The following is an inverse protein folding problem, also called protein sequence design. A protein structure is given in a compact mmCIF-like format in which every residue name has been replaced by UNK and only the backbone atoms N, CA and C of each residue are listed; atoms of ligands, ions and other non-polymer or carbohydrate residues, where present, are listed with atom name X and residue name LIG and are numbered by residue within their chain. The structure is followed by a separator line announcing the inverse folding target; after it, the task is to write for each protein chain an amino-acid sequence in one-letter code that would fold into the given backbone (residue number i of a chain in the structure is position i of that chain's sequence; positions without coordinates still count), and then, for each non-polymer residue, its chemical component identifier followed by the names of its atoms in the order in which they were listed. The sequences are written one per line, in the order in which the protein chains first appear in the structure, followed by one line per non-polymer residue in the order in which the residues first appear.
data_IF_643942220705
#
_entry.id   IF_643942220705
#
_cell.length_a   1.000
_cell.length_b   1.000
_cell.length_c   1.000
_cell.angle_alpha   90.00
_cell.angle_beta   90.00
_cell.angle_gamma   90.00
#
_symmetry.space_group_name_H-M   'P 1'
#
loop_
_entity.id
_entity.type
_entity.pdbx_description
1 polymer ?
#
# COMPACT_ATOMS: atom_id res chain seq x y z
N UNK A 1 -31.58 -9.45 -7.28
CA UNK A 1 -32.20 -10.69 -6.18
C UNK A 1 -30.84 -10.66 -5.30
N UNK A 2 -30.03 -11.42 -6.19
CA UNK A 2 -29.03 -12.51 -5.55
C UNK A 2 -28.23 -11.69 -5.55
N UNK A 3 -27.49 -10.50 -5.84
CA UNK A 3 -26.65 -9.59 -5.45
C UNK A 3 -27.09 -8.62 -4.34
N UNK A 4 -27.92 -8.08 -4.19
CA UNK A 4 -28.56 -7.51 -3.06
C UNK A 4 -28.45 -7.87 -1.83
N UNK A 5 -29.07 -9.49 -2.00
CA UNK A 5 -29.04 -10.21 -0.58
C UNK A 5 -27.69 -10.47 -0.39
N UNK A 6 -26.54 -11.04 -1.05
CA UNK A 6 -24.99 -11.09 -1.06
C UNK A 6 -24.60 -9.76 -0.16
N UNK A 7 -24.43 -8.61 -0.46
CA UNK A 7 -24.69 -7.33 0.15
C UNK A 7 -24.99 -7.07 0.80
N UNK A 8 -26.21 -7.50 1.24
CA UNK A 8 -26.69 -7.00 2.48
C UNK A 8 -26.38 -8.15 4.10
N UNK A 9 -26.44 -9.05 3.40
CA UNK A 9 -25.60 -10.49 4.36
C UNK A 9 -24.08 -9.74 4.42
N UNK A 10 -23.25 -9.72 3.82
CA UNK A 10 -21.82 -9.41 3.79
C UNK A 10 -22.09 -7.82 5.22
N UNK A 11 -22.49 -7.30 4.34
CA UNK A 11 -22.76 -5.58 5.41
C UNK A 11 -23.45 -6.23 6.77
N UNK A 12 -24.31 -6.58 6.64
CA UNK A 12 -24.63 -7.55 8.20
C UNK A 12 -24.02 -8.13 9.26
N UNK A 13 -22.96 -8.90 8.57
CA UNK A 13 -21.65 -9.95 9.09
C UNK A 13 -20.36 -8.49 9.20
N UNK A 14 -20.53 -7.59 8.36
CA UNK A 14 -19.20 -6.75 8.67
C UNK A 14 -19.81 -5.86 10.27
N UNK A 15 -21.16 -5.23 10.14
CA UNK A 15 -21.69 -4.81 11.41
C UNK A 15 -21.25 -6.05 12.54
N UNK A 16 -21.76 -7.34 12.38
CA UNK A 16 -21.65 -8.09 13.26
C UNK A 16 -19.64 -8.07 13.44
N UNK A 17 -18.77 -7.64 13.53
CA UNK A 17 -17.53 -7.60 13.80
C UNK A 17 -16.62 -8.91 12.94
N UNK A 18 -17.68 -9.68 12.03
CA UNK A 18 -16.97 -10.89 11.55
C UNK A 18 -15.99 -10.21 10.74
N UNK A 19 -14.74 -11.31 10.43
CA UNK A 19 -13.55 -11.19 9.63
C UNK A 19 -14.19 -10.54 8.34
N UNK A 20 -13.43 -9.95 7.32
CA UNK A 20 -13.97 -9.47 5.73
C UNK A 20 -13.97 -10.02 4.91
N UNK A 21 -13.24 -11.48 5.01
CA UNK A 21 -12.60 -12.80 4.07
C UNK A 21 -14.07 -13.56 4.45
N UNK A 22 -14.68 -13.53 5.73
CA UNK A 22 -15.55 -14.23 6.10
C UNK A 22 -17.26 -13.91 5.58
N UNK A 23 -17.35 -12.64 5.92
CA UNK A 23 -18.32 -11.60 5.63
C UNK A 23 -18.45 -11.65 3.99
N UNK A 24 -17.42 -11.82 3.04
CA UNK A 24 -17.35 -11.96 1.81
C UNK A 24 -18.12 -13.66 1.08
N UNK A 25 -17.17 -14.33 1.88
CA UNK A 25 -17.29 -15.69 1.17
C UNK A 25 -19.04 -16.16 1.89
N UNK A 26 -19.32 -15.84 3.30
CA UNK A 26 -20.47 -16.21 3.87
C UNK A 26 -21.82 -15.24 3.17
N UNK A 27 -21.74 -14.22 2.44
CA UNK A 27 -22.31 -13.58 1.62
C UNK A 27 -22.45 -14.06 -0.24
N UNK A 28 -21.13 -14.61 -0.28
CA UNK A 28 -21.14 -15.51 -1.47
C UNK A 28 -22.31 -16.74 -1.67
N UNK A 29 -21.91 -17.73 -0.78
CA UNK A 29 -22.17 -18.68 -0.55
C UNK A 29 -23.91 -18.60 -0.12
N UNK A 30 -24.38 -17.51 0.78
CA UNK A 30 -26.17 -17.41 0.82
C UNK A 30 -26.40 -16.97 -0.72
N UNK A 31 -25.49 -15.94 -1.42
CA UNK A 31 -26.37 -15.28 -2.55
C UNK A 31 -26.53 -17.00 -3.88
N UNK A 32 -25.44 -17.56 -3.60
CA UNK A 32 -25.12 -18.60 -4.26
C UNK A 32 -26.52 -19.71 -4.41
N UNK A 33 -26.35 -20.18 -2.71
CA UNK A 33 -27.46 -21.04 -2.75
C UNK A 33 -29.10 -20.41 -2.72
N UNK A 34 -29.43 -19.12 -1.76
CA UNK A 34 -30.65 -19.01 -2.62
C UNK A 34 -31.25 -18.52 -3.44
N UNK A 35 -30.30 -17.48 -4.08
CA UNK A 35 -30.48 -16.55 -5.37
C UNK A 35 -29.61 -17.32 -6.72
N UNK A 36 -28.64 -17.89 -6.92
CA UNK A 36 -27.83 -18.52 -7.63
C UNK A 36 -28.29 -19.31 -9.05
N UNK A 37 -27.88 -19.36 -9.90
CA UNK A 37 -27.73 -20.35 -10.69
C UNK A 37 -27.40 -22.32 -9.98
N UNK A 38 -28.83 -23.19 -10.74
CA UNK A 38 -28.32 -24.58 -10.79
C UNK A 38 -26.79 -24.73 -10.70
N UNK A 39 -25.89 -24.59 -10.23
CA UNK A 39 -24.82 -24.90 -10.26
C UNK A 39 -24.14 -26.27 -9.06
N UNK A 40 -23.45 -27.07 -8.94
CA UNK A 40 -22.42 -27.69 -8.27
C UNK A 40 -21.81 -26.84 -7.01
N UNK A 41 -22.19 -27.27 -5.88
CA UNK A 41 -21.10 -26.40 -5.00
C UNK A 41 -19.53 -26.15 -5.02
N UNK A 42 -18.82 -27.52 -5.35
CA UNK A 42 -18.10 -27.78 -6.04
C UNK A 42 -17.48 -26.52 -7.12
N UNK A 43 -18.18 -25.73 -7.82
CA UNK A 43 -17.67 -24.74 -8.24
C UNK A 43 -17.31 -23.33 -7.94
N UNK A 44 -17.76 -23.08 -6.27
CA UNK A 44 -17.26 -21.98 -5.78
C UNK A 44 -15.76 -22.54 -4.90
N UNK A 45 -15.58 -23.75 -4.27
CA UNK A 45 -14.36 -24.34 -4.04
C UNK A 45 -13.24 -23.78 -5.33
N UNK A 46 -13.73 -24.28 -6.30
CA UNK A 46 -12.90 -23.80 -7.69
C UNK A 46 -12.68 -22.99 -7.88
N UNK A 47 -13.30 -21.93 -7.98
CA UNK A 47 -13.32 -20.08 -8.06
C UNK A 47 -12.32 -19.56 -6.78
N UNK A 48 -12.60 -20.26 -5.63
CA UNK A 48 -11.59 -19.87 -4.53
C UNK A 48 -10.31 -20.35 -4.86
N UNK A 49 -9.84 -21.26 -5.54
CA UNK A 49 -8.46 -21.89 -5.57
C UNK A 49 -8.09 -21.27 -6.64
N UNK A 50 -9.03 -20.88 -8.08
CA UNK A 50 -8.63 -19.89 -9.16
C UNK A 50 -8.55 -18.67 -8.59
N UNK A 51 -8.70 -18.07 -7.93
CA UNK A 51 -8.73 -16.35 -7.58
C UNK A 51 -7.27 -16.42 -6.88
N UNK A 52 -6.58 -17.78 -6.31
CA UNK A 52 -5.25 -17.34 -6.08
C UNK A 52 -4.41 -17.88 -6.46
N UNK A 53 -4.42 -18.66 -7.55
CA UNK A 53 -3.85 -19.29 -8.35
C UNK A 53 -3.28 -18.32 -9.82
N UNK A 54 -2.95 -17.00 -9.28
CA UNK A 54 -2.42 -15.93 -10.26
C UNK A 54 -1.15 -15.87 -9.95
N UNK A 55 -0.28 -16.01 -11.46
CA UNK A 55 1.26 -15.58 -11.03
C UNK A 55 1.32 -14.26 -10.28
N UNK A 56 1.60 -13.50 -10.88
CA UNK A 56 1.31 -11.78 -10.22
C UNK A 56 0.80 -11.83 -8.81
N UNK A 57 0.40 -12.67 -8.31
CA UNK A 57 -0.44 -12.80 -6.53
C UNK A 57 1.18 -13.27 -5.84
N UNK A 58 1.91 -13.53 -6.60
CA UNK A 58 3.28 -14.28 -5.69
C UNK A 58 3.89 -13.19 -5.36
N UNK A 59 4.11 -12.36 -6.00
CA UNK A 59 4.52 -10.83 -5.45
C UNK A 59 4.04 -10.52 -4.15
N UNK A 60 2.81 -10.80 -3.47
CA UNK A 60 2.17 -9.79 -2.29
C UNK A 60 3.12 -10.69 -1.15
N UNK A 61 3.27 -11.69 -1.28
CA UNK A 61 3.69 -12.71 -0.21
C UNK A 61 5.41 -12.64 0.40
N UNK A 62 5.92 -12.29 -1.29
CA UNK A 62 7.18 -11.56 -1.58
C UNK A 62 8.04 -10.28 -0.65
N UNK A 63 6.92 -9.54 -1.62
CA UNK A 63 6.98 -8.16 -0.62
C UNK A 63 6.77 -7.94 0.68
N UNK A 64 6.07 -8.58 1.53
CA UNK A 64 5.04 -8.84 2.64
C UNK A 64 6.21 -8.99 3.84
N UNK A 65 7.14 -10.40 2.89
CA UNK A 65 8.29 -10.82 3.80
C UNK A 65 9.20 -10.25 3.68
N UNK A 66 9.63 -9.24 2.47
CA UNK A 66 10.93 -8.53 2.16
C UNK A 66 10.56 -7.32 3.10
N UNK A 67 9.28 -6.58 3.23
CA UNK A 67 8.90 -5.44 4.28
C UNK A 67 9.59 -5.76 6.04
N UNK A 68 8.99 -7.18 6.26
CA UNK A 68 9.27 -7.58 7.16
C UNK A 68 10.68 -7.59 7.96
N UNK A 69 11.52 -8.12 6.77
CA UNK A 69 13.01 -8.33 7.37
C UNK A 69 14.09 -6.76 7.10
N UNK A 70 13.35 -5.95 6.29
CA UNK A 70 13.37 -4.45 6.50
C UNK A 70 13.00 -3.75 7.63
N UNK A 71 11.53 -3.84 8.18
CA UNK A 71 10.96 -3.36 9.61
C UNK A 71 12.35 -3.65 10.71
N UNK A 72 12.88 -5.15 10.77
CA UNK A 72 13.09 -5.17 11.88
C UNK A 72 14.88 -4.90 11.50
N UNK A 73 15.48 -4.46 10.81
CA UNK A 73 17.01 -4.48 10.25
C UNK A 73 17.29 -2.83 11.03
N UNK A 74 18.43 -2.96 9.93
CA UNK A 74 19.31 -1.40 9.99
C UNK A 74 18.94 -0.80 8.66
N UNK A 75 18.00 -1.19 7.70
CA UNK A 75 17.95 -0.59 6.24
C UNK A 75 17.12 1.02 6.58
N UNK A 76 16.32 0.87 7.53
CA UNK A 76 15.18 2.10 8.19
C UNK A 76 16.46 3.20 8.55
N UNK A 77 17.06 2.46 9.40
CA UNK A 77 17.65 3.89 9.95
C UNK A 77 19.02 4.35 8.88
N UNK A 78 19.57 3.58 8.21
CA UNK A 78 20.67 4.20 7.60
C UNK A 78 19.57 5.06 6.19
N UNK A 79 18.42 4.52 5.80
CA UNK A 79 17.89 5.59 4.74
C UNK A 79 17.39 6.75 5.64
N UNK A 80 16.78 7.33 6.86
CA UNK A 80 17.03 8.29 7.80
C UNK A 80 18.30 8.89 7.59
N UNK A 81 19.20 8.88 7.42
CA UNK A 81 20.92 9.06 8.01
C UNK A 81 21.11 9.45 6.49
N UNK A 82 20.78 9.13 5.56
CA UNK A 82 21.10 8.93 3.96
C UNK A 82 20.52 10.50 3.54
N UNK A 83 19.29 10.41 3.88
CA UNK A 83 18.39 11.13 3.30
C UNK A 83 18.36 12.78 4.63
N UNK A 84 18.62 12.66 6.05
CA UNK A 84 18.83 13.55 6.52
C UNK A 84 20.58 14.56 5.78
N UNK A 85 21.36 13.35 5.39
CA UNK A 85 22.66 14.33 5.25
C UNK A 85 22.35 14.90 3.83
N UNK A 86 21.74 14.32 3.20
CA UNK A 86 21.24 15.23 1.36
C UNK A 86 20.48 16.63 1.84
N UNK A 87 19.60 16.51 2.59
CA UNK A 87 18.86 17.14 2.83
C UNK A 87 18.33 18.09 4.24
N UNK A 88 19.26 17.17 5.07
CA UNK A 88 18.94 18.39 6.50
C UNK A 88 19.38 19.62 6.61
N UNK A 89 20.33 20.21 5.93
CA UNK A 89 20.76 21.33 5.92
C UNK A 89 20.12 22.19 5.25
N UNK A 90 18.71 22.22 4.79
CA UNK A 90 17.65 23.26 4.45
C UNK A 90 16.75 23.37 4.99
N UNK A 91 15.95 24.60 5.24
CA UNK A 91 15.13 24.88 5.67
C UNK A 91 13.46 23.68 5.79
N UNK A 92 13.64 23.41 6.89
CA UNK A 92 12.76 22.18 6.94
C UNK A 92 12.93 20.78 6.38
N UNK A 93 14.58 21.03 6.66
CA UNK A 93 15.25 19.70 5.87
C UNK A 93 15.05 18.04 6.66
N UNK A 94 14.86 18.22 7.60
CA UNK A 94 14.53 17.24 8.72
C UNK A 94 13.36 16.71 8.25
N UNK A 95 12.22 17.35 7.88
CA UNK A 95 10.82 17.34 7.85
C UNK A 95 11.07 16.81 6.31
N UNK A 96 11.71 17.20 5.37
CA UNK A 96 11.71 16.56 4.33
C UNK A 96 12.64 15.84 4.52
N UNK A 97 13.60 15.25 4.66
CA UNK A 97 14.10 14.04 4.98
C UNK A 97 13.28 12.85 5.49
N UNK A 98 12.12 12.86 6.35
CA UNK A 98 11.34 12.27 7.15
C UNK A 98 10.44 11.92 5.86
N UNK A 99 9.77 12.64 5.07
CA UNK A 99 8.96 12.37 3.55
C UNK A 99 10.06 11.69 2.71
N UNK A 100 10.92 11.47 2.42
CA UNK A 100 11.98 11.02 1.41
C UNK A 100 12.51 9.73 1.88
N UNK A 101 12.59 9.93 3.21
CA UNK A 101 12.83 8.39 3.70
C UNK A 101 11.30 7.57 3.85
N UNK A 102 10.26 8.50 4.32
CA UNK A 102 9.05 7.29 4.32
C UNK A 102 8.79 6.89 2.76
N UNK A 103 8.89 7.56 1.97
CA UNK A 103 8.59 7.48 0.24
C UNK A 103 9.88 6.46 -0.06
N UNK A 104 11.50 6.66 0.11
CA UNK A 104 12.09 5.29 0.01
C UNK A 104 11.74 3.98 0.50
N UNK A 105 11.75 4.54 2.21
CA UNK A 105 10.77 3.07 2.77
C UNK A 105 10.03 2.06 2.11
N UNK A 106 9.27 3.40 1.23
CA UNK A 106 8.22 2.64 0.74
C UNK A 106 8.14 1.90 -0.58
N UNK A 107 9.45 2.69 -1.44
CA UNK A 107 9.79 1.87 -2.83
C UNK A 107 10.54 0.41 -2.26
N UNK A 108 9.89 -0.21 -1.06
CA UNK A 108 11.21 -0.98 -0.54
C UNK A 108 9.73 -1.85 0.24
N UNK A 109 8.97 -1.68 1.09
CA UNK A 109 8.14 -2.20 1.72
C UNK A 109 6.58 -2.29 0.92
N UNK A 110 6.44 -1.45 0.57
CA UNK A 110 5.10 -1.06 -0.10
C UNK A 110 3.87 -1.01 0.71
N UNK A 111 4.08 -1.09 2.22
CA UNK A 111 2.73 -0.99 3.05
C UNK A 111 3.14 0.01 3.88
N UNK A 112 2.52 0.71 4.21
CA UNK A 112 1.81 2.15 4.86
C UNK A 112 2.61 2.09 6.53
N UNK A 113 1.79 0.98 6.68
CA UNK A 113 1.82 0.75 8.07
C UNK A 113 2.93 0.89 8.74
N UNK A 114 3.39 0.00 7.77
CA UNK A 114 5.32 -0.77 8.06
C UNK A 114 6.35 0.64 8.14
N UNK A 115 6.00 1.60 7.55
CA UNK A 115 6.42 2.39 7.74
C UNK A 115 6.31 3.64 8.59
N UNK A 116 5.03 3.59 9.31
CA UNK A 116 4.61 4.62 10.68
C UNK A 116 5.72 4.12 12.07
N UNK A 117 5.62 2.36 11.77
CA UNK A 117 6.26 1.41 12.87
C UNK A 117 7.90 1.56 12.76
N UNK A 118 8.47 1.37 11.39
CA UNK A 118 9.93 1.49 11.35
C UNK A 118 10.36 2.65 11.41
N UNK A 119 10.35 3.91 11.18
CA UNK A 119 10.61 4.76 10.50
C UNK A 119 9.97 6.15 11.48
N UNK A 120 8.98 6.32 12.04
CA UNK A 120 8.40 6.77 13.08
C UNK A 120 8.98 6.90 14.25
N UNK A 121 9.62 5.86 15.43
CA UNK A 121 10.47 5.55 16.39
C UNK A 121 11.44 6.49 16.07
N UNK A 122 12.14 6.32 15.18
CA UNK A 122 13.31 6.91 14.63
C UNK A 122 13.51 8.58 14.31
N UNK A 123 12.60 8.70 13.84
CA UNK A 123 12.51 10.47 12.53
C UNK A 123 11.61 11.04 14.28
N UNK A 124 10.65 10.69 14.58
CA UNK A 124 9.82 11.68 15.93
C UNK A 124 10.17 11.90 17.14
N UNK A 125 11.38 11.47 17.70
CA UNK A 125 12.70 12.15 18.39
C UNK A 125 13.23 13.20 17.96
N UNK A 126 13.26 13.29 16.96
CA UNK A 126 14.75 14.07 16.10
C UNK A 126 13.97 15.39 15.69
N UNK A 127 12.71 14.78 15.56
CA UNK A 127 11.54 16.31 14.93
C UNK A 127 11.34 16.91 16.22
N UNK A 128 11.19 16.70 17.13
CA UNK A 128 11.11 17.36 18.37
C UNK A 128 11.98 17.93 19.60
N UNK A 129 13.27 17.42 19.10
CA UNK A 129 14.81 18.11 19.34
C UNK A 129 14.99 19.37 18.49
N UNK A 130 14.20 18.98 17.48
CA UNK A 130 14.28 20.60 16.59
C UNK A 130 13.36 21.52 16.41
N UNK A 131 12.60 21.27 17.65
CA UNK A 131 11.47 22.50 17.92
C UNK A 131 10.21 21.95 17.04
N UNK A 132 10.29 21.06 16.35
CA UNK A 132 8.91 20.84 15.25
C UNK A 132 7.74 20.06 16.60
N UNK A 133 6.49 20.49 16.59
CA UNK A 133 5.73 20.93 17.82
C UNK A 133 4.74 18.95 17.33
N UNK A 134 4.22 18.21 18.55
CA UNK A 134 4.10 16.77 18.59
C UNK A 134 3.10 16.68 17.50
N UNK A 135 2.07 17.31 17.00
CA UNK A 135 1.09 17.46 16.49
C UNK A 135 1.75 17.56 15.17
N UNK A 136 2.57 18.23 14.47
CA UNK A 136 2.72 18.16 13.06
C UNK A 136 3.81 17.44 12.88
N UNK A 137 4.94 16.87 14.19
CA UNK A 137 5.88 15.49 13.73
C UNK A 137 5.43 14.08 13.56
N UNK A 138 3.67 13.88 14.15
CA UNK A 138 3.15 12.92 14.13
C UNK A 138 2.31 12.82 13.02
N UNK A 139 1.07 14.04 12.71
CA UNK A 139 0.87 14.18 11.19
C UNK A 139 1.34 14.30 10.34
N UNK A 140 2.64 14.76 10.10
CA UNK A 140 3.99 14.87 9.18
C UNK A 140 4.14 12.96 8.68
N UNK A 141 4.45 11.97 10.07
CA UNK A 141 5.15 10.68 10.07
C UNK A 141 3.93 9.88 9.33
N UNK A 142 2.30 10.29 9.65
CA UNK A 142 1.38 9.79 9.45
C UNK A 142 0.91 9.61 7.80
N UNK A 143 1.42 10.70 7.27
CA UNK A 143 0.72 11.68 5.90
C UNK A 143 2.47 10.94 5.25
N UNK A 144 3.35 11.24 5.80
CA UNK A 144 4.57 10.69 4.79
C UNK A 144 4.24 9.21 4.76
N UNK A 145 4.16 8.34 5.92
CA UNK A 145 4.25 6.90 5.33
C UNK A 145 2.72 6.48 4.16
N UNK A 146 1.98 6.91 3.51
CA UNK A 146 1.05 6.99 3.10
C UNK A 146 1.76 6.22 1.76
N UNK A 147 3.19 7.42 1.74
CA UNK A 147 3.76 7.31 -0.11
C UNK A 147 3.82 6.12 0.21
N UNK A 148 4.03 4.83 0.90
CA UNK A 148 4.71 3.62 0.76
C UNK A 148 3.36 2.99 0.26
N UNK A 149 2.37 3.45 0.05
CA UNK A 149 1.18 2.91 -0.81
C UNK A 149 1.54 3.17 -2.34
N UNK A 150 1.80 4.66 -2.47
CA UNK A 150 2.09 5.21 -3.98
C UNK A 150 3.33 4.88 -4.65
N UNK A 151 4.30 4.87 -4.01
CA UNK A 151 5.54 4.60 -4.45
C UNK A 151 5.86 2.92 -4.18
N UNK A 152 6.28 2.60 -5.96
CA UNK A 152 6.24 1.00 -6.37
C UNK A 152 7.68 0.46 -5.54
N UNK A 153 7.35 -0.75 -4.77
CA UNK A 153 6.52 -2.08 -5.42
C UNK A 153 5.05 -1.67 -4.15
N UNK A 154 3.72 -1.59 -4.31
CA UNK A 154 3.01 -1.42 -3.53
C UNK A 154 1.95 -2.28 -3.84
N UNK A 155 1.88 -3.25 -2.84
CA UNK A 155 0.61 -4.45 -2.71
C UNK A 155 -0.71 -4.18 -2.91
N UNK A 156 -1.27 -3.05 -2.58
CA UNK A 156 -2.43 -2.40 -3.28
C UNK A 156 -2.68 -2.76 -4.79
N UNK A 157 -1.56 -1.95 -4.82
CA UNK A 157 -1.54 -1.93 -6.56
C UNK A 157 -1.69 -3.29 -7.12
N UNK A 158 -0.57 -4.08 -6.97
CA UNK A 158 -0.41 -5.55 -7.44
C UNK A 158 -1.96 -6.15 -7.03
N UNK A 159 -2.53 -6.13 -5.98
CA UNK A 159 -4.17 -6.22 -5.94
C UNK A 159 -4.94 -5.77 -6.93
N UNK A 160 -4.69 -4.58 -7.16
CA UNK A 160 -5.97 -3.61 -8.05
C UNK A 160 -5.45 -4.72 -9.61
N UNK A 161 -4.30 -4.54 -9.95
CA UNK A 161 -4.01 -5.24 -11.31
C UNK A 161 -4.29 -6.68 -11.62
N UNK A 162 -4.27 -6.98 -10.77
CA UNK A 162 -5.25 -8.59 -10.85
C UNK A 162 -6.27 -8.70 -10.83
N UNK A 163 -6.94 -7.91 -9.58
CA UNK A 163 -8.53 -7.67 -10.07
C UNK A 163 -9.28 -7.34 -10.99
N UNK A 164 -8.59 -5.79 -11.92
CA UNK A 164 -8.65 -5.54 -13.02
C UNK A 164 -8.41 -5.91 -14.49
N UNK A 165 -7.27 -7.12 -13.97
CA UNK A 165 -6.79 -7.73 -15.14
C UNK A 165 -5.81 -6.61 -15.87
N UNK A 166 -5.24 -5.85 -15.82
CA UNK A 166 -4.54 -4.70 -16.23
C UNK A 166 -2.45 -5.20 -15.71
N UNK A 167 -1.94 -4.48 -16.44
CA UNK A 167 0.16 -4.56 -16.19
C UNK A 167 -0.12 -4.06 -14.68
N UNK A 168 0.77 -5.05 -14.28
CA UNK A 168 1.20 -4.37 -12.44
C UNK A 168 2.61 -3.62 -12.96
N UNK A 169 3.19 -2.88 -13.68
CA UNK A 169 4.19 -2.46 -14.16
C UNK A 169 4.06 -1.10 -14.56
N UNK A 170 2.42 -0.98 -15.50
CA UNK A 170 2.11 -0.40 -15.70
C UNK A 170 1.31 1.16 -14.49
N UNK A 171 0.93 -0.08 -13.34
CA UNK A 171 0.15 0.38 -12.49
C UNK A 171 1.10 1.41 -11.70
N UNK A 172 2.24 0.61 -11.40
CA UNK A 172 3.75 1.11 -10.72
C UNK A 172 3.80 2.52 -11.02
N UNK A 173 4.05 2.36 -12.41
CA UNK A 173 4.13 3.51 -13.02
C UNK A 173 3.27 5.16 -13.26
N UNK A 174 2.05 4.66 -12.91
CA UNK A 174 0.94 5.54 -12.78
C UNK A 174 1.07 5.90 -10.93
N UNK A 175 1.07 4.74 -10.47
CA UNK A 175 1.50 5.38 -8.82
C UNK A 175 2.67 5.76 -8.56
N UNK A 176 4.04 5.65 -9.31
CA UNK A 176 5.02 6.58 -8.87
C UNK A 176 4.77 7.73 -9.60
N UNK A 177 4.30 8.01 -10.61
CA UNK A 177 3.90 9.60 -11.16
C UNK A 177 3.17 10.70 -9.74
N UNK A 178 2.12 9.70 -9.54
CA UNK A 178 1.27 10.27 -8.22
C UNK A 178 1.93 10.47 -6.99
N UNK A 179 2.96 9.43 -6.90
CA UNK A 179 3.60 9.48 -5.29
C UNK A 179 4.39 10.50 -5.70
N UNK A 180 5.39 10.80 -6.33
CA UNK A 180 6.10 12.10 -6.49
C UNK A 180 5.70 13.76 -6.54
N UNK A 181 4.37 13.65 -7.29
CA UNK A 181 3.71 14.79 -6.74
C UNK A 181 3.37 15.24 -5.99
N UNK A 182 2.78 13.71 -4.97
CA UNK A 182 2.78 14.04 -3.41
C UNK A 182 4.13 14.34 -2.18
N UNK A 183 4.87 13.68 -2.70
CA UNK A 183 6.56 13.88 -2.52
C UNK A 183 6.73 15.75 -2.19
N UNK A 184 6.33 15.71 -3.23
CA UNK A 184 6.95 16.97 -4.07
C UNK A 184 5.78 18.12 -3.13
N UNK A 185 4.63 17.81 -3.00
CA UNK A 185 3.44 18.98 -2.50
C UNK A 185 4.13 18.80 -0.81
N UNK A 186 3.85 17.92 -0.04
CA UNK A 186 4.44 17.27 1.21
C UNK A 186 5.69 18.01 1.69
N UNK A 187 6.36 17.69 0.99
CA UNK A 187 7.78 18.63 1.31
C UNK A 187 8.22 20.21 0.69
N UNK A 188 6.95 20.37 0.01
CA UNK A 188 6.89 22.01 -0.14
C UNK A 188 6.12 22.52 1.47
N UNK A 189 5.23 21.57 1.87
CA UNK A 189 4.08 22.06 3.17
C UNK A 189 5.25 21.92 4.18
N UNK A 190 6.27 21.14 3.94
CA UNK A 190 7.47 21.27 5.08
C UNK A 190 8.22 22.17 5.26
N UNK A 191 8.37 22.91 4.11
CA UNK A 191 8.92 24.36 3.88
C UNK A 191 8.37 25.37 4.46
N UNK A 192 7.10 25.44 4.09
CA UNK A 192 6.14 26.11 4.36
C UNK A 192 6.23 26.36 6.01
N UNK A 193 5.98 25.50 6.64
CA UNK A 193 5.76 25.01 7.96
C UNK A 193 6.92 25.60 8.91
N UNK A 194 8.26 25.01 8.55
CA UNK A 194 9.35 25.76 8.82
C UNK A 194 9.70 27.04 8.80
N UNK A 195 9.30 27.85 7.97
CA UNK A 195 9.04 29.29 7.89
C UNK A 195 8.65 29.53 8.45
N UNK A 196 7.45 29.29 8.93
CA UNK A 196 6.25 29.99 9.14
C UNK A 196 6.65 30.09 10.76
N UNK A 197 6.96 28.66 11.30
CA UNK A 197 7.50 28.54 12.83
C UNK A 197 8.90 29.32 13.20
N UNK A 198 9.39 29.78 12.14
CA UNK A 198 11.29 29.67 12.36
C UNK A 198 11.85 28.67 13.13
N UNK A 199 11.80 27.87 12.47
CA UNK A 199 12.55 26.80 12.66
C UNK A 199 13.72 26.79 11.77
N UNK A 200 14.95 25.86 13.14
CA UNK A 200 16.60 26.10 12.92
C UNK A 200 16.47 25.06 11.54
N UNK A 201 17.56 25.44 10.65
CA UNK A 201 18.40 24.31 9.92
C UNK A 201 19.20 23.76 10.76
N UNK A 202 19.74 22.31 10.34
CA UNK A 202 20.31 21.26 10.79
C UNK A 202 21.90 22.15 10.21
N UNK A 203 23.36 22.17 10.79
CA UNK A 203 24.37 21.78 10.38
C UNK A 203 24.59 21.21 9.73
N UNK A 204 25.52 21.75 8.34
CA UNK A 204 25.56 20.97 7.27
C UNK A 204 26.60 20.26 7.72
N UNK A 205 26.45 18.73 7.77
CA UNK A 205 27.35 17.65 7.78
C UNK A 205 28.69 17.80 7.06
N UNK A 206 29.90 17.49 7.61
CA UNK A 206 30.92 17.66 7.58
C UNK A 206 31.14 16.67 5.92
N UNK A 207 32.18 16.95 4.75
CA UNK A 207 31.87 16.32 3.80
C UNK A 207 32.22 14.77 3.80
N UNK A 208 33.25 14.56 4.72
CA UNK A 208 33.58 13.39 5.29
C UNK A 208 32.24 12.26 5.80
N UNK A 209 31.37 13.08 6.60
CA UNK A 209 30.24 12.69 7.23
C UNK A 209 29.52 12.08 6.12
N UNK A 210 29.09 12.82 5.41
CA UNK A 210 28.40 13.01 4.11
C UNK A 210 28.58 12.04 3.56
N UNK A 211 29.89 11.25 2.90
CA UNK A 211 30.36 10.66 2.47
C UNK A 211 30.38 9.54 2.94
N UNK A 212 30.39 9.14 3.93
CA UNK A 212 30.04 7.85 4.88
C UNK A 212 28.60 7.66 5.12
N UNK A 213 27.80 8.58 5.31
CA UNK A 213 26.94 8.44 4.88
C UNK A 213 26.01 7.70 3.69
N UNK A 214 26.52 8.69 2.34
CA UNK A 214 26.04 8.11 1.39
C UNK A 214 26.49 6.53 1.04
N UNK A 215 28.14 6.62 1.30
CA UNK A 215 28.34 4.74 1.32
C UNK A 215 27.71 4.03 1.70
N UNK A 216 27.23 4.25 3.29
CA UNK A 216 26.43 2.94 3.90
C UNK A 216 25.13 3.25 3.37
N UNK A 217 24.86 4.41 3.05
CA UNK A 217 23.18 4.21 2.28
C UNK A 217 22.93 3.65 0.76
N UNK A 218 24.09 3.69 -0.27
CA UNK A 218 23.92 3.07 -1.22
C UNK A 218 23.29 1.45 -0.79
N UNK A 219 23.70 0.63 -0.54
CA UNK A 219 23.22 -0.79 0.01
C UNK A 219 21.85 -0.24 -0.35
N UNK A 220 21.29 -0.04 1.73
CA UNK A 220 19.72 0.37 1.16
C UNK A 220 19.34 0.92 -0.13
N UNK A 221 20.09 1.29 -0.64
CA UNK A 221 19.32 1.75 -2.22
C UNK A 221 19.27 1.25 -3.11
N UNK A 222 20.20 -0.16 -2.97
CA UNK A 222 19.70 -1.49 -3.88
C UNK A 222 19.28 -1.84 -4.00
N UNK A 223 18.00 -1.76 -3.02
CA UNK A 223 16.76 -2.25 -3.29
C UNK A 223 16.07 -1.78 -4.19
N UNK A 224 15.39 -0.45 -3.84
CA UNK A 224 14.67 0.11 -4.79
C UNK A 224 15.38 0.34 -6.29
N UNK A 225 16.85 -0.12 -6.65
CA UNK A 225 17.62 0.20 -7.93
C UNK A 225 17.42 -1.07 -8.53
N UNK A 226 17.04 -2.32 -7.72
CA UNK A 226 17.02 -3.60 -8.29
C UNK A 226 15.52 -3.63 -8.25
N UNK A 227 14.15 -3.23 -8.24
CA UNK A 227 13.08 -3.56 -8.06
C UNK A 227 12.93 -2.86 -9.62
N UNK A 228 12.90 -1.16 -9.55
CA UNK A 228 12.64 -0.29 -10.46
C UNK A 228 13.47 -0.82 -11.97
N UNK A 229 14.82 -1.20 -12.02
CA UNK A 229 16.11 -0.74 -12.49
C UNK A 229 15.63 -2.74 -13.36
N UNK A 230 15.52 -3.52 -12.50
CA UNK A 230 14.86 -4.87 -12.95
C UNK A 230 13.33 -4.54 -13.48
N UNK A 231 12.58 -4.55 -13.27
CA UNK A 231 11.14 -4.49 -13.84
C UNK A 231 11.40 -3.23 -14.76
N UNK A 232 11.62 -2.35 -15.13
CA UNK A 232 11.55 -1.06 -15.84
C UNK A 232 12.78 -1.54 -17.07
N UNK A 233 13.95 -2.24 -16.65
CA UNK A 233 14.77 -2.68 -17.66
C UNK A 233 14.65 -3.83 -18.47
N UNK A 234 13.41 -4.10 -18.09
CA UNK A 234 12.85 -5.45 -18.76
C UNK A 234 13.17 -7.08 -18.18
N UNK A 235 14.26 -6.81 -16.93
CA UNK A 235 15.01 -8.33 -16.50
C UNK A 235 14.07 -8.92 -15.72
N UNK A 236 13.33 -8.44 -15.03
CA UNK A 236 12.28 -9.20 -14.24
C UNK A 236 11.13 -8.81 -14.16
N UNK A 237 9.93 -9.65 -14.19
CA UNK A 237 8.84 -9.68 -13.82
C UNK A 237 8.61 -8.87 -12.16
N UNK A 238 7.34 -8.18 -11.94
CA UNK A 238 7.08 -7.76 -11.07
C UNK A 238 7.61 -8.95 -9.23
N UNK A 239 7.17 -10.17 -9.89
CA UNK A 239 7.13 -10.97 -9.13
C UNK A 239 8.58 -11.73 -8.58
N UNK A 240 9.45 -11.84 -10.01
CA UNK A 240 10.86 -12.08 -9.70
C UNK A 240 11.56 -11.03 -9.17
N UNK A 241 11.13 -9.51 -9.28
CA UNK A 241 11.79 -8.74 -8.36
C UNK A 241 11.32 -8.68 -7.09
N UNK A 242 10.20 -9.31 -6.78
CA UNK A 242 9.69 -9.21 -5.25
C UNK A 242 10.72 -10.71 -4.52
N UNK A 243 10.89 -11.35 -5.41
CA UNK A 243 11.94 -12.79 -4.98
C UNK A 243 13.28 -12.18 -4.47
N UNK A 244 13.43 -11.66 -6.15
CA UNK A 244 14.97 -11.08 -5.96
C UNK A 244 15.55 -10.03 -4.49
N UNK A 245 14.42 -9.02 -4.05
CA UNK A 245 14.54 -8.09 -3.02
C UNK A 245 14.24 -8.95 -1.80
N UNK A 246 13.52 -10.00 -1.81
CA UNK A 246 13.85 -10.82 -0.35
C UNK A 246 15.01 -11.23 0.25
N UNK A 247 15.88 -12.04 -1.25
CA UNK A 247 16.97 -12.38 -1.27
C UNK A 247 17.97 -11.44 -0.92
N UNK A 248 17.99 -10.30 -1.68
CA UNK A 248 18.89 -9.31 -0.83
C UNK A 248 18.74 -8.73 0.21
N UNK A 249 17.19 -8.36 0.82
CA UNK A 249 17.29 -7.88 1.90
C UNK A 249 17.56 -8.88 2.78
N UNK A 250 17.57 -10.26 2.91
CA UNK A 250 17.80 -10.99 3.87
C UNK A 250 19.25 -11.39 4.03
N UNK A 251 20.13 -11.12 2.75
CA UNK A 251 22.00 -11.06 2.65
C UNK A 251 22.34 -9.59 2.95
N UNK A 252 21.49 -8.53 3.09
CA UNK A 252 22.22 -7.27 3.65
C UNK A 252 22.06 -7.74 4.83
N UNK A 253 20.88 -7.89 5.63
CA UNK A 253 20.65 -7.95 7.04
C UNK A 253 21.33 -8.60 7.96
N UNK A 254 21.63 -9.99 7.10
CA UNK A 254 22.45 -10.69 7.59
C UNK A 254 23.94 -11.00 8.01
N UNK A 255 24.27 -10.34 6.19
CA UNK A 255 25.67 -10.70 6.12
C UNK A 255 26.58 -9.55 6.05
N UNK A 256 26.15 -8.82 5.58
CA UNK A 256 26.48 -7.24 5.58
C UNK A 256 26.42 -6.42 6.57
N UNK A 257 25.40 -6.28 6.98
CA UNK A 257 24.94 -5.35 8.54
C UNK A 257 25.00 -6.30 10.03
N UNK A 258 24.60 -7.65 9.86
CA UNK A 258 24.76 -8.49 10.89
C UNK A 258 23.67 -8.26 11.56
N UNK A 259 22.79 -7.40 11.30
CA UNK A 259 21.70 -7.28 12.81
C UNK A 259 20.43 -8.44 12.81
N UNK A 260 20.75 -9.45 11.93
CA UNK A 260 19.62 -10.54 11.84
C UNK A 260 20.17 -11.69 11.93
N UNK A 261 19.89 -12.66 12.81
CA UNK A 261 20.30 -13.93 12.57
C UNK A 261 19.66 -15.04 11.51
N UNK A 262 20.02 -15.94 11.19
CA UNK A 262 19.05 -16.93 10.66
C UNK A 262 18.16 -17.34 11.26
N UNK A 263 18.10 -17.83 12.22
CA UNK A 263 17.11 -17.84 13.13
C UNK A 263 15.83 -16.96 13.60
N UNK A 264 16.37 -15.67 13.46
CA UNK A 264 15.67 -14.86 13.55
C UNK A 264 14.57 -14.93 12.22
N UNK A 265 15.29 -14.98 10.57
CA UNK A 265 14.69 -14.90 9.84
C UNK A 265 13.53 -15.92 9.46
N UNK A 266 13.60 -16.89 10.25
CA UNK A 266 12.71 -18.40 9.96
C UNK A 266 11.56 -17.80 11.16
N UNK A 267 11.75 -16.69 12.48
CA UNK A 267 10.90 -16.67 13.09
C UNK A 267 9.85 -15.61 12.83
N UNK A 268 10.78 -14.51 11.64
CA UNK A 268 9.95 -13.21 10.84
C UNK A 268 9.21 -13.99 9.93
N UNK A 269 9.89 -15.28 9.02
CA UNK A 269 8.63 -16.21 8.27
C UNK A 269 7.47 -16.61 8.76
N UNK A 270 7.82 -16.73 9.91
CA UNK A 270 6.37 -17.10 10.90
C UNK A 270 5.48 -16.25 11.09
N UNK A 271 5.86 -15.37 11.67
CA UNK A 271 5.11 -13.85 11.64
C UNK A 271 4.27 -13.60 10.59
N UNK A 272 4.92 -13.30 8.66
CA UNK A 272 4.93 -12.99 7.92
C UNK A 272 3.83 -13.74 7.20
N UNK A 273 3.97 -15.04 7.65
CA UNK A 273 2.73 -16.33 7.42
C UNK A 273 1.09 -15.90 7.45
N UNK A 274 1.52 -15.58 9.02
CA UNK A 274 -0.11 -15.04 8.99
C UNK A 274 -1.00 -14.33 8.27
N UNK A 275 0.07 -12.71 8.58
CA UNK A 275 -0.24 -11.45 7.37
C UNK A 275 -0.45 -11.88 6.06
N UNK A 276 0.39 -13.17 5.39
CA UNK A 276 0.11 -13.48 4.21
C UNK A 276 -0.97 -14.35 3.81
N UNK A 277 -1.41 -15.17 4.35
CA UNK A 277 -2.60 -16.34 4.51
C UNK A 277 -3.72 -15.20 4.55
N UNK A 278 -3.88 -14.36 5.63
CA UNK A 278 -4.79 -13.72 5.62
C UNK A 278 -5.18 -12.77 4.09
N UNK A 279 -4.01 -12.62 3.52
CA UNK A 279 -4.17 -11.78 2.52
C UNK A 279 -4.60 -12.60 1.31
N UNK A 280 -4.25 -14.05 1.27
CA UNK A 280 -4.51 -14.96 0.31
C UNK A 280 -6.01 -15.46 0.09
N UNK A 281 -6.19 -15.73 1.63
CA UNK A 281 -7.85 -16.19 1.59
C UNK A 281 -8.73 -14.49 1.44
N UNK A 282 -8.21 -13.92 1.67
CA UNK A 282 -8.87 -12.16 1.33
C UNK A 282 -9.43 -12.13 -0.27
N UNK A 283 -8.35 -12.19 -0.76
CA UNK A 283 -8.25 -12.13 -2.33
C UNK A 283 -9.30 -13.92 -2.79
N UNK A 284 -8.73 -15.00 -2.47
CA UNK A 284 -9.57 -16.13 -2.85
C UNK A 284 -11.47 -15.65 -2.40
N UNK A 285 -11.79 -15.00 -1.67
CA UNK A 285 -12.60 -14.62 -0.85
C UNK A 285 -13.77 -13.69 -2.10
N UNK A 286 -12.89 -12.73 -2.18
CA UNK A 286 -12.74 -11.51 -3.10
C UNK A 286 -13.25 -12.03 -4.79
N UNK A 287 -12.45 -12.57 -5.10
CA UNK A 287 -12.27 -13.04 -6.25
C UNK A 287 -13.46 -13.91 -6.51
N UNK A 288 -13.71 -14.90 -5.87
CA UNK A 288 -14.90 -15.72 -5.65
C UNK A 288 -16.33 -14.53 -5.55
N UNK A 289 -16.42 -13.60 -4.59
CA UNK A 289 -17.84 -12.39 -4.66
C UNK A 289 -17.50 -11.98 -6.07
N UNK A 290 -16.48 -11.26 -6.56
CA UNK A 290 -16.44 -10.92 -8.17
C UNK A 290 -16.81 -11.42 -8.99
N UNK A 291 -16.77 -12.82 -9.13
CA UNK A 291 -16.79 -13.70 -10.45
C UNK A 291 -18.86 -14.21 -9.75
N UNK A 292 -19.10 -14.30 -8.98
CA UNK A 292 -20.64 -14.77 -8.63
C UNK A 292 -21.17 -13.32 -9.24
N UNK A 293 -20.81 -12.10 -8.66
CA UNK A 293 -21.38 -10.75 -9.02
C UNK A 293 -21.38 -10.46 -10.52
N UNK A 294 -20.24 -10.59 -11.00
CA UNK A 294 -20.18 -10.84 -12.99
C UNK A 294 -21.33 -11.59 -13.59
N UNK A 295 -21.69 -12.91 -12.80
CA UNK A 295 -22.65 -14.01 -13.14
C UNK A 295 -23.82 -13.07 -12.83
N UNK A 296 -24.30 -12.41 -11.69
CA UNK A 296 -25.71 -11.99 -12.15
C UNK A 296 -25.51 -10.21 -12.72
N UNK A 297 -24.78 -9.88 -13.77
CA UNK A 297 -24.14 -8.98 -14.72
C UNK A 297 -24.08 -7.87 -13.40
N UNK A 298 -23.53 -7.27 -12.35
CA UNK A 298 -23.53 -6.46 -11.29
C UNK A 298 -22.79 -5.34 -12.30
N UNK A 299 -21.52 -5.40 -12.55
CA UNK A 299 -20.56 -4.29 -13.17
C UNK A 299 -21.48 -4.03 -14.27
N UNK A 300 -21.58 -4.74 -15.58
CA UNK A 300 -22.98 -4.58 -16.40
C UNK A 300 -24.11 -3.56 -16.03
N UNK A 301 -24.66 -3.43 -15.34
CA UNK A 301 -25.96 -3.02 -14.64
C UNK A 301 -25.35 -1.73 -14.48
N UNK A 302 -24.13 -1.70 -13.13
CA UNK A 302 -23.24 -0.09 -13.26
C UNK A 302 -22.91 0.36 -14.14
N UNK A 303 -22.17 -0.29 -14.78
CA UNK A 303 -21.90 0.61 -16.22
C UNK A 303 -23.00 1.51 -17.06
N UNK A 304 -23.88 0.51 -17.03
CA UNK A 304 -25.44 1.12 -18.19
C UNK A 304 -25.80 2.48 -17.18
N UNK A 305 -26.39 2.28 -15.79
CA UNK A 305 -26.48 3.56 -15.01
C UNK A 305 -25.95 4.73 -14.91
N UNK A 306 -24.25 4.24 -15.45
CA UNK A 306 -23.57 5.25 -15.25
C UNK A 306 -22.89 5.71 -16.84
N UNK A 307 -23.46 5.19 -18.03
CA UNK A 307 -23.08 6.07 -19.16
C UNK A 307 -23.92 7.02 -19.40
N UNK A 308 -25.21 7.29 -18.89
CA UNK A 308 -25.64 8.72 -19.21
C UNK A 308 -25.08 9.58 -18.21
N UNK A 309 -24.26 9.77 -17.16
CA UNK A 309 -23.98 10.28 -15.91
C UNK A 309 -22.01 10.83 -16.99
N UNK A 310 -21.87 12.30 -16.75
CA UNK A 310 -20.95 12.89 -16.94
C UNK A 310 -19.73 12.24 -16.54
N UNK A 311 -18.62 11.92 -17.74
CA UNK A 311 -17.51 10.97 -16.95
C UNK A 311 -17.07 11.95 -15.50
N UNK A 312 -16.78 13.27 -15.40
CA UNK A 312 -16.16 13.86 -14.22
C UNK A 312 -17.08 13.64 -13.01
N UNK A 313 -18.31 13.35 -13.35
CA UNK A 313 -19.22 13.48 -11.57
C UNK A 313 -19.05 12.10 -11.77
N UNK A 314 -19.07 10.93 -12.57
CA UNK A 314 -18.57 9.55 -12.24
C UNK A 314 -17.35 9.39 -11.46
N UNK A 315 -16.26 10.05 -11.93
CA UNK A 315 -14.90 10.24 -11.51
C UNK A 315 -14.86 10.85 -9.33
N UNK A 316 -15.80 11.90 -9.66
CA UNK A 316 -15.91 12.44 -8.21
C UNK A 316 -16.76 11.35 -7.26
N UNK A 317 -17.82 10.76 -8.22
CA UNK A 317 -18.56 9.90 -6.70
C UNK A 317 -17.44 8.77 -6.88
N UNK A 318 -16.42 8.01 -7.11
CA UNK A 318 -15.27 7.17 -7.46
C UNK A 318 -15.05 7.78 -6.31
N UNK A 319 -13.76 8.69 -6.41
CA UNK A 319 -12.91 9.22 -5.52
C UNK A 319 -13.57 9.72 -4.17
N UNK A 320 -14.95 10.10 -3.67
CA UNK A 320 -15.80 10.55 -2.70
C UNK A 320 -15.75 8.90 -2.05
N UNK A 321 -16.36 8.15 -2.62
CA UNK A 321 -16.55 6.74 -1.99
C UNK A 321 -15.62 5.59 -1.76
N UNK A 322 -14.39 5.40 -2.63
CA UNK A 322 -13.25 5.36 -2.36
C UNK A 322 -12.54 5.59 -1.06
N UNK A 323 -12.79 7.18 -0.84
CA UNK A 323 -12.19 8.07 -0.02
C UNK A 323 -12.82 7.14 1.21
N UNK A 324 -14.34 7.40 1.45
CA UNK A 324 -14.91 6.98 2.70
C UNK A 324 -14.88 5.59 3.17
N UNK A 325 -14.53 4.96 2.00
CA UNK A 325 -14.19 3.48 2.24
C UNK A 325 -12.69 2.83 2.96
N UNK A 326 -12.19 4.18 2.63
CA UNK A 326 -10.52 3.55 3.30
C UNK A 326 -10.24 4.63 4.71
N UNK A 327 -11.55 5.26 5.04
CA UNK A 327 -11.64 6.05 6.21
C UNK A 327 -11.90 4.71 7.03
N UNK A 328 -12.72 3.61 7.14
CA UNK A 328 -12.98 2.06 7.39
C UNK A 328 -12.37 1.05 7.51
N UNK A 329 -11.93 0.81 6.29
CA UNK A 329 -11.79 -0.38 5.80
C UNK A 329 -9.71 -0.45 5.71
N UNK A 330 -9.09 -1.19 5.37
CA UNK A 330 -7.38 -1.92 5.38
C UNK A 330 -7.53 -1.63 4.03
N UNK A 331 -6.59 -0.88 2.88
CA UNK A 331 -6.64 -1.06 1.76
C UNK A 331 -6.45 -1.64 0.56
N UNK A 332 -5.96 -2.54 1.47
CA UNK A 332 -5.87 -4.04 0.41
C UNK A 332 -7.14 -5.08 0.24
N UNK A 333 -7.96 -4.84 1.55
CA UNK A 333 -8.96 -5.40 1.42
C UNK A 333 -10.01 -4.70 0.40
N UNK A 334 -9.92 -3.05 0.85
CA UNK A 334 -10.75 -2.13 -0.05
C UNK A 334 -10.65 -2.18 -1.66
N UNK A 335 -9.48 -2.45 -2.04
CA UNK A 335 -8.92 -2.60 -3.29
C UNK A 335 -9.88 -3.87 -4.00
N UNK A 336 -9.26 -5.29 -3.42
CA UNK A 336 -10.07 -6.86 -3.67
C UNK A 336 -11.72 -6.34 -3.69
N UNK A 337 -12.37 -5.70 -3.02
CA UNK A 337 -13.93 -5.79 -3.21
C UNK A 337 -14.15 -4.64 -4.41
N UNK A 338 -14.02 -3.43 -4.06
CA UNK A 338 -14.07 -2.40 -4.58
C UNK A 338 -13.67 -1.91 -6.28
N UNK A 339 -12.58 -2.85 -6.29
CA UNK A 339 -12.06 -2.72 -7.70
C UNK A 339 -12.44 -3.17 -8.95
N UNK A 340 -12.92 -4.37 -8.86
CA UNK A 340 -14.15 -5.28 -9.88
C UNK A 340 -15.38 -4.87 -10.24
N UNK A 341 -15.44 -4.02 -9.00
CA UNK A 341 -17.27 -3.22 -9.36
C UNK A 341 -17.18 -1.93 -9.73
N UNK A 342 -15.67 -0.85 -9.67
CA UNK A 342 -16.18 0.45 -9.96
C UNK A 342 -15.65 0.62 -11.46
N UNK A 343 -14.81 -0.55 -11.62
CA UNK A 343 -13.65 -0.33 -12.73
C UNK A 343 -14.41 -1.01 -14.22
N UNK A 344 -15.78 -1.55 -14.16
CA UNK A 344 -16.55 -1.67 -15.46
C UNK A 344 -17.41 -0.27 -15.69
N UNK A 345 -17.87 0.30 -14.69
CA UNK A 345 -18.24 1.43 -14.30
C UNK A 345 -17.63 2.68 -14.69
N UNK A 346 -16.57 3.20 -14.11
CA UNK A 346 -15.20 3.91 -14.76
C UNK A 346 -15.12 4.09 -16.37
N UNK A 347 -14.43 3.03 -16.88
CA UNK A 347 -14.31 2.20 -18.19
C UNK A 347 -15.44 2.68 -19.26
N UNK A 348 -16.73 2.56 -18.74
CA UNK A 348 -17.58 2.69 -19.62
C UNK A 348 -17.52 4.30 -19.82
N UNK A 349 -17.42 5.35 -18.99
CA UNK A 349 -17.60 6.61 -19.25
C UNK A 349 -15.77 7.37 -19.89
N UNK A 350 -15.02 6.43 -20.10
CA UNK A 350 -13.69 6.70 -20.82
C UNK A 350 -12.55 6.64 -20.00
N UNK A 351 -13.11 6.58 -18.50
CA UNK A 351 -11.58 6.23 -18.02
C UNK A 351 -10.67 4.93 -17.95
N UNK A 352 -9.63 5.73 -18.03
CA UNK A 352 -8.32 4.51 -18.50
C UNK A 352 -8.38 3.56 -16.98
N UNK A 353 -7.95 2.15 -17.46
CA UNK A 353 -8.21 1.41 -16.57
C UNK A 353 -6.76 1.79 -15.13
N UNK A 354 -5.68 1.80 -15.91
CA UNK A 354 -4.40 2.14 -14.83
C UNK A 354 -4.51 3.19 -14.27
N UNK A 355 -5.13 4.41 -14.99
CA UNK A 355 -5.41 5.84 -14.19
C UNK A 355 -6.19 5.54 -13.09
N UNK A 356 -7.15 4.57 -13.26
CA UNK A 356 -8.19 4.38 -12.26
C UNK A 356 -7.41 3.46 -11.00
N UNK A 357 -6.34 2.81 -11.32
CA UNK A 357 -6.22 1.92 -10.29
C UNK A 357 -5.08 3.17 -9.09
N UNK A 358 -4.48 4.25 -9.95
CA UNK A 358 -3.57 5.29 -9.31
C UNK A 358 -4.89 5.97 -8.44
N UNK A 359 -6.25 6.41 -8.46
CA UNK A 359 -7.10 7.17 -8.34
C UNK A 359 -7.63 6.70 -7.05
N UNK A 360 -7.56 4.73 -7.32
CA UNK A 360 -7.81 4.03 -5.73
C UNK A 360 -7.01 4.28 -5.13
N UNK A 361 -6.36 3.82 -4.97
CA UNK A 361 -4.48 3.50 -4.37
C UNK A 361 -4.57 4.93 -3.47
N UNK A 362 -4.36 5.94 -4.27
CA UNK A 362 -4.48 7.46 -3.70
C UNK A 362 -5.74 7.53 -2.82
N UNK A 363 -6.88 7.26 -3.44
CA UNK A 363 -7.58 8.00 -1.96
C UNK A 363 -7.88 6.83 -1.16
N UNK A 364 -7.24 5.62 -0.94
CA UNK A 364 -7.31 4.81 0.07
C UNK A 364 -6.36 4.95 0.58
N UNK A 365 -4.85 5.58 -0.08
CA UNK A 365 -3.83 5.76 1.13
C UNK A 365 -4.12 7.24 1.74
N UNK A 366 -5.34 8.55 1.67
CA UNK A 366 -5.51 9.16 2.30
C UNK A 366 -6.65 8.89 3.36
N UNK A 367 -7.86 7.54 2.73
CA UNK A 367 -8.35 7.14 3.49
C UNK A 367 -7.48 7.13 4.76
N UNK A 368 -6.49 6.09 5.21
CA UNK A 368 -5.96 5.52 5.92
C UNK A 368 -5.52 6.58 6.96
N UNK A 369 -5.31 7.63 6.79
CA UNK A 369 -4.73 9.17 7.57
C UNK A 369 -6.60 10.48 8.32
N UNK A 370 -7.49 9.46 7.25
CA UNK A 370 -8.68 10.42 7.79
C UNK A 370 -9.72 9.80 8.55
N UNK A 371 -10.15 10.80 9.71
CA UNK A 371 -11.11 10.30 10.64
C UNK A 371 -12.31 9.67 10.15
N UNK A 372 -13.45 8.78 10.40
CA UNK A 372 -13.74 8.41 11.59
C UNK A 372 -11.98 7.13 12.25
N UNK A 373 -12.19 6.13 11.56
CA UNK A 373 -10.78 5.17 11.82
C UNK A 373 -9.37 5.29 11.19
N UNK A 374 -9.10 5.69 9.84
CA UNK A 374 -7.73 5.72 9.30
C UNK A 374 -6.88 4.92 10.36
N UNK A 375 -6.45 3.94 9.61
CA UNK A 375 -5.60 2.58 9.97
C UNK A 375 -4.43 3.22 10.46
N UNK A 376 -4.07 3.96 9.80
CA UNK A 376 -2.05 4.90 10.27
C UNK A 376 -2.74 5.52 11.05
N UNK A 377 -3.61 6.09 11.68
CA UNK A 377 -4.15 6.97 13.44
C UNK A 377 -3.76 6.07 14.24
N UNK A 378 -4.82 5.01 14.30
CA UNK A 378 -4.69 3.70 15.11
C UNK A 378 -3.34 3.32 15.63
N UNK A 379 -2.63 2.92 14.54
CA UNK A 379 -1.08 2.78 14.10
C UNK A 379 -0.22 3.69 15.08
N UNK A 380 -0.24 5.07 14.91
CA UNK A 380 0.54 6.05 15.15
C UNK A 380 -0.13 5.96 16.56
N UNK A 381 -1.41 6.16 17.36
CA UNK A 381 -1.69 6.15 18.59
C UNK A 381 -0.75 4.64 19.28
N UNK A 382 -0.56 3.89 18.76
CA UNK A 382 0.24 2.87 19.85
C UNK A 382 1.61 2.70 19.71
N UNK A 383 1.95 3.63 18.73
CA UNK A 383 3.63 4.01 18.22
C UNK A 383 4.28 5.24 19.42
N UNK A 384 3.33 6.52 19.19
CA UNK A 384 3.63 7.41 19.79
C UNK A 384 2.67 7.98 21.10
#
# INVERSE_FOLDING_TARGET
MASSVLILSAIALLLASAPIFLALLAGTVVGFEFFGPAMPPVVLAQRLVEGVNVFSILAVPLFVYAADIISRGEIGERLVRLMESLVGHITGGLAIATVLTCAMFGAISGIGAAAVVSIGPIVYPSLLRHGYSRSFSVGLILTASTLSMLIPPSVAMILYSVQVSVSVSQVFLAGLGTGLIFVIGLSAYCVIYAVRHKLGRQERMLFRQQLRALQRGLIPMGLPILIFGGIYGGIFTPTEAAAAACVYAAIVETLVFRRLKLRELFRLSQGSSITIATLLILIAAGSTMTWFMTLERVPAMLAAMMSEVPGVVVLAAINVLVLIIGMFIDPNSAVIVISPLIAPAAMAVGVDSVHLGAIIVFNLAIGMITPPFGLNIFIGMSTF
#
